data_IF_988659462171
#
_entry.id   IF_988659462171
#
_cell.length_a   1.000
_cell.length_b   1.000
_cell.length_c   1.000
_cell.angle_alpha   90.00
_cell.angle_beta   90.00
_cell.angle_gamma   90.00
#
_symmetry.space_group_name_H-M   'P 1'
#
loop_
_entity.id
_entity.type
_entity.pdbx_description
1 polymer ?
#
# COMPACT_ATOMS: atom_id res chain seq x y z
N UNK A 1 21.94 -5.60 -4.61
CA UNK A 1 20.52 -4.99 -5.05
C UNK A 1 19.47 -4.90 -4.30
N UNK A 2 18.51 -4.21 -3.63
CA UNK A 2 17.47 -4.31 -2.33
C UNK A 2 16.35 -4.77 -4.00
N UNK A 3 16.00 -5.86 -3.07
CA UNK A 3 14.22 -6.50 -3.49
C UNK A 3 12.96 -5.43 -3.49
N UNK A 4 13.30 -3.96 -2.52
CA UNK A 4 12.56 -3.17 -2.51
C UNK A 4 12.54 -2.28 -3.82
N UNK A 5 13.62 -2.24 -4.53
CA UNK A 5 13.90 -1.36 -5.93
C UNK A 5 13.06 -2.31 -6.95
N UNK A 6 13.28 -3.45 -7.08
CA UNK A 6 12.56 -3.83 -8.28
C UNK A 6 11.22 -3.94 -8.02
N UNK A 7 10.70 -4.30 -6.90
CA UNK A 7 9.27 -3.70 -6.05
C UNK A 7 8.92 -2.18 -6.25
N UNK A 8 9.45 -1.73 -6.25
CA UNK A 8 9.08 -0.21 -6.65
C UNK A 8 8.95 0.28 -7.98
N UNK A 9 9.69 -0.03 -8.39
CA UNK A 9 9.78 -0.22 -10.15
C UNK A 9 8.43 -0.90 -10.72
N UNK A 10 8.37 -1.75 -10.13
CA UNK A 10 7.16 -2.44 -10.77
C UNK A 10 5.97 -1.44 -10.20
N UNK A 11 5.63 -1.13 -9.33
CA UNK A 11 4.82 -0.55 -8.55
C UNK A 11 4.16 1.01 -9.26
N UNK A 12 5.78 1.48 -9.56
CA UNK A 12 5.09 2.43 -10.43
C UNK A 12 5.06 2.48 -12.12
N UNK A 13 5.01 1.27 -12.63
CA UNK A 13 4.76 0.72 -13.91
C UNK A 13 3.04 0.74 -13.56
N UNK A 14 2.59 -0.14 -12.83
CA UNK A 14 1.63 -0.48 -12.74
C UNK A 14 0.37 0.99 -12.00
N UNK A 15 1.32 1.87 -11.31
CA UNK A 15 0.24 3.22 -11.41
C UNK A 15 0.63 3.85 -12.53
N UNK A 16 1.33 3.90 -13.75
CA UNK A 16 1.30 4.67 -14.80
C UNK A 16 0.22 3.69 -16.01
N UNK A 17 -0.53 2.22 -15.86
CA UNK A 17 -1.07 2.12 -16.36
C UNK A 17 -2.79 2.58 -16.13
N UNK A 18 -2.56 2.69 -14.69
CA UNK A 18 -4.02 3.24 -14.11
C UNK A 18 -4.87 2.00 -13.96
N UNK A 19 -6.03 2.24 -13.72
CA UNK A 19 -7.37 1.75 -13.35
C UNK A 19 -8.02 1.50 -11.58
N UNK A 20 -8.74 0.78 -11.72
CA UNK A 20 -9.59 0.99 -10.28
C UNK A 20 -8.52 1.11 -8.98
N UNK A 21 -8.93 1.28 -7.97
CA UNK A 21 -8.39 1.76 -6.88
C UNK A 21 -7.81 0.29 -6.63
N UNK A 22 -9.01 -0.49 -6.51
CA UNK A 22 -8.93 -1.91 -5.76
C UNK A 22 -8.05 -2.63 -6.59
N UNK A 23 -7.70 -2.45 -8.20
CA UNK A 23 -7.06 -3.40 -8.95
C UNK A 23 -5.60 -2.71 -8.78
N UNK A 24 -5.42 -1.52 -8.58
CA UNK A 24 -3.99 -1.54 -8.58
C UNK A 24 -3.46 -1.75 -7.02
N UNK A 25 -4.04 -1.60 -5.73
CA UNK A 25 -3.63 -2.06 -4.72
C UNK A 25 -3.17 -3.62 -5.16
N UNK A 26 -4.63 -4.10 -5.31
CA UNK A 26 -4.00 -5.60 -5.29
C UNK A 26 -2.75 -6.12 -6.08
N UNK A 27 -2.49 -5.38 -7.38
CA UNK A 27 -1.20 -5.82 -7.79
C UNK A 27 -0.18 -5.22 -7.26
N UNK A 28 -0.25 -3.86 -6.58
CA UNK A 28 0.71 -3.56 -5.58
C UNK A 28 0.97 -4.61 -4.26
N UNK A 29 0.57 -5.16 -3.86
CA UNK A 29 0.63 -5.91 -3.17
C UNK A 29 1.03 -7.74 -3.71
N UNK A 30 0.86 -7.98 -4.83
CA UNK A 30 1.25 -8.96 -5.38
C UNK A 30 2.38 -8.92 -5.55
N UNK A 31 3.12 -7.60 -5.81
CA UNK A 31 4.40 -7.15 -6.56
C UNK A 31 5.59 -7.10 -5.52
N UNK A 32 4.71 -6.49 -4.22
CA UNK A 32 5.33 -6.41 -3.37
C UNK A 32 5.88 -7.93 -2.69
N UNK A 33 5.49 -8.82 -2.74
CA UNK A 33 5.25 -10.25 -1.75
C UNK A 33 6.33 -11.13 -3.49
N UNK A 34 6.04 -10.84 -4.71
CA UNK A 34 6.51 -11.47 -5.46
C UNK A 34 8.04 -10.87 -5.78
N UNK A 35 7.87 -9.83 -5.95
CA UNK A 35 9.24 -8.93 -6.55
C UNK A 35 10.15 -8.18 -5.44
N UNK A 36 9.14 -7.87 -4.37
CA UNK A 36 10.31 -7.92 -3.09
C UNK A 36 10.57 -8.93 -2.01
N UNK A 37 9.86 -10.16 -2.59
CA UNK A 37 10.27 -10.96 -2.16
C UNK A 37 10.01 -11.19 -0.52
N UNK A 38 9.07 -10.47 0.12
CA UNK A 38 8.23 -10.25 1.50
C UNK A 38 7.18 -11.59 1.51
N UNK A 39 6.96 -11.90 2.97
CA UNK A 39 5.76 -13.19 2.99
C UNK A 39 4.90 -12.61 3.03
N UNK A 40 4.44 -11.97 3.17
CA UNK A 40 3.06 -11.10 3.20
C UNK A 40 3.41 -9.30 2.95
N UNK A 41 2.31 -9.02 1.84
CA UNK A 41 2.38 -7.68 2.24
C UNK A 41 0.97 -7.02 2.07
N UNK A 42 0.35 -6.38 2.41
CA UNK A 42 -1.04 -5.81 2.36
C UNK A 42 -1.85 -4.40 3.05
N UNK A 43 -2.60 -4.31 2.84
CA UNK A 43 -3.00 -2.81 2.93
C UNK A 43 -3.92 -2.85 4.42
N UNK A 44 -4.28 -2.07 4.98
CA UNK A 44 -4.97 -1.88 6.56
C UNK A 44 -5.88 -0.39 6.43
N UNK A 45 -6.71 -0.38 5.96
CA UNK A 45 -7.62 0.77 5.44
C UNK A 45 -7.95 1.34 6.75
N UNK A 46 -7.86 2.63 6.50
CA UNK A 46 -8.62 3.42 8.04
C UNK A 46 -10.07 4.23 7.86
N UNK A 47 -10.92 3.07 8.28
CA UNK A 47 -12.29 3.25 7.98
C UNK A 47 -12.98 3.58 9.51
N UNK A 48 -13.43 5.10 9.76
CA UNK A 48 -14.29 5.77 10.91
C UNK A 48 -12.89 5.07 12.24
N UNK A 49 -11.97 5.58 11.84
CA UNK A 49 -11.10 5.26 13.15
C UNK A 49 -10.18 3.90 13.15
N UNK A 50 -10.98 2.84 12.44
CA UNK A 50 -10.76 1.63 12.27
C UNK A 50 -9.95 1.12 11.61
N UNK A 51 -8.89 -0.05 11.18
CA UNK A 51 -7.96 -0.67 10.78
C UNK A 51 -8.79 -1.45 10.07
N UNK A 52 -9.40 -1.60 8.74
CA UNK A 52 -10.21 -2.80 7.60
C UNK A 52 -8.73 -3.38 6.71
N UNK A 53 -8.66 -5.05 7.05
CA UNK A 53 -7.70 -5.16 6.23
C UNK A 53 -8.04 -5.31 4.65
N UNK A 54 -7.62 -4.86 3.74
CA UNK A 54 -8.12 -4.68 2.28
C UNK A 54 -7.17 -5.90 1.22
N UNK A 55 -6.64 -5.20 0.36
CA UNK A 55 -6.35 -6.32 -0.47
C UNK A 55 -4.88 -6.85 -0.12
N UNK A 56 -4.46 -8.04 0.12
CA UNK A 56 -3.12 -9.08 0.65
C UNK A 56 -2.52 -9.91 -0.03
N UNK A 57 -1.64 -10.32 -0.33
CA UNK A 57 -0.46 -11.35 -0.85
C UNK A 57 0.41 -11.92 0.17
N UNK A 58 0.54 -13.18 0.15
CA UNK A 58 1.41 -13.93 0.97
C UNK A 58 0.75 -14.77 1.83
N UNK A 59 1.95 -14.97 2.90
CA UNK A 59 1.13 -15.60 3.93
C UNK A 59 1.96 -14.90 5.05
N UNK A 60 0.26 -14.22 6.10
CA UNK A 60 1.01 -13.38 7.03
C UNK A 60 1.89 -14.06 8.05
N UNK A 61 3.28 -13.03 8.19
CA UNK A 61 3.91 -13.59 9.24
C UNK A 61 4.17 -12.38 10.48
N UNK A 62 3.08 -12.06 11.17
CA UNK A 62 2.93 -10.74 11.86
C UNK A 62 4.34 -10.03 13.04
N UNK A 63 5.08 -11.53 13.48
CA UNK A 63 6.43 -11.40 14.12
C UNK A 63 7.30 -10.44 13.41
N UNK A 64 7.44 -10.45 12.51
CA UNK A 64 8.68 -9.65 11.31
C UNK A 64 7.52 -8.86 10.67
N UNK A 65 6.21 -8.32 11.08
CA UNK A 65 5.41 -6.97 10.44
C UNK A 65 6.08 -5.99 10.35
N UNK A 66 6.42 -5.03 9.48
CA UNK A 66 6.68 -4.10 9.14
C UNK A 66 5.53 -3.18 8.71
N UNK A 67 5.06 -1.66 9.49
CA UNK A 67 4.44 -0.88 9.12
C UNK A 67 4.83 0.52 8.91
N UNK A 68 3.65 1.43 7.28
CA UNK A 68 4.45 2.51 7.60
C UNK A 68 3.10 3.24 6.66
N UNK A 69 2.83 4.27 7.06
CA UNK A 69 1.34 5.15 6.84
C UNK A 69 1.41 5.58 5.80
N UNK A 70 0.37 5.16 5.27
CA UNK A 70 -0.26 5.70 3.92
C UNK A 70 -0.80 7.50 4.24
N UNK A 71 -0.26 7.95 3.62
CA UNK A 71 -1.21 9.58 3.80
C UNK A 71 -1.63 10.24 2.96
N UNK A 72 -2.25 11.04 3.17
CA UNK A 72 -3.27 12.07 1.95
C UNK A 72 -3.40 13.33 2.80
N UNK A 73 -2.48 13.87 1.91
CA UNK A 73 -2.77 15.44 2.42
C UNK A 73 -2.27 15.87 4.10
N UNK A 74 -1.82 14.58 4.11
CA UNK A 74 -1.11 14.72 5.78
C UNK A 74 -2.12 13.97 6.71
N UNK A 75 -3.15 13.11 6.32
CA UNK A 75 -3.83 12.34 7.17
C UNK A 75 -3.98 11.16 6.81
N UNK A 76 -3.47 9.94 7.95
CA UNK A 76 -3.06 8.55 7.22
C UNK A 76 -4.53 7.70 7.13
N UNK A 77 -4.93 7.69 5.86
CA UNK A 77 -6.12 6.90 5.20
C UNK A 77 -5.94 5.52 5.23
N UNK A 78 -4.61 4.99 5.57
CA UNK A 78 -4.37 3.76 5.37
C UNK A 78 -2.93 3.18 5.79
N UNK A 79 -2.51 1.96 6.31
CA UNK A 79 -1.33 1.99 6.30
C UNK A 79 -1.06 0.43 5.68
N UNK A 80 0.49 0.66 5.28
CA UNK A 80 1.06 -0.22 4.07
C UNK A 80 1.76 -1.43 5.63
N UNK A 81 1.46 -2.77 5.11
CA UNK A 81 2.13 -3.75 5.89
C UNK A 81 2.88 -4.52 5.16
N UNK A 82 4.11 -5.04 5.61
CA UNK A 82 4.89 -6.15 4.63
C UNK A 82 5.74 -6.87 6.00
N UNK A 83 5.78 -8.64 5.45
CA UNK A 83 6.73 -9.37 6.57
C UNK A 83 7.31 -9.82 6.36
N UNK A 84 8.22 -9.80 6.83
CA UNK A 84 10.07 -9.95 6.28
C UNK A 84 10.43 -9.05 5.88
N UNK A 85 10.28 -7.77 6.07
CA UNK A 85 11.57 -6.83 5.12
C UNK A 85 12.14 -6.54 6.29
N UNK A 86 13.51 -6.58 5.72
CA UNK A 86 14.76 -5.50 6.27
C UNK A 86 14.75 -4.44 6.79
N UNK A 87 15.14 -3.76 7.55
CA UNK A 87 15.21 -2.01 8.07
C UNK A 87 15.92 -1.55 6.75
N UNK A 88 16.19 -2.00 5.84
CA UNK A 88 17.38 -1.17 4.83
C UNK A 88 15.86 -0.76 3.73
N UNK A 89 15.10 -1.46 3.83
CA UNK A 89 13.85 -1.17 2.86
C UNK A 89 12.40 -0.40 3.28
N UNK A 90 12.22 0.19 4.73
CA UNK A 90 11.59 1.36 4.90
C UNK A 90 11.47 2.15 4.28
N UNK A 91 12.46 3.27 3.53
CA UNK A 91 12.51 4.03 2.74
C UNK A 91 11.28 3.70 1.31
N UNK A 92 12.10 2.50 0.77
CA UNK A 92 10.67 2.07 -0.62
C UNK A 92 9.87 2.10 0.10
N UNK A 93 9.26 1.35 1.16
CA UNK A 93 7.97 1.17 1.51
C UNK A 93 7.39 2.34 1.77
N UNK A 94 8.37 3.34 2.28
CA UNK A 94 7.46 4.33 2.54
C UNK A 94 6.93 5.83 0.84
N UNK A 95 7.86 5.12 0.42
CA UNK A 95 7.85 5.64 -0.73
C UNK A 95 6.32 4.67 -2.10
N UNK A 96 6.48 3.66 -1.53
CA UNK A 96 5.25 3.04 -2.62
C UNK A 96 3.87 3.75 -1.67
N UNK A 97 4.21 3.67 -0.49
CA UNK A 97 3.12 4.49 0.49
C UNK A 97 2.52 5.43 -0.14
N UNK A 98 3.47 6.26 -0.51
CA UNK A 98 3.53 7.43 -0.72
C UNK A 98 2.62 7.90 -2.49
N UNK A 99 3.16 6.70 -2.65
CA UNK A 99 2.73 6.66 -4.13
C UNK A 99 1.48 6.25 -4.49
N UNK A 100 0.99 5.06 -2.93
CA UNK A 100 -0.75 4.83 -3.66
C UNK A 100 -1.36 5.65 -2.94
N UNK A 101 -1.31 6.55 -2.05
CA UNK A 101 -2.34 6.92 -1.11
C UNK A 101 -3.06 7.34 -2.01
N UNK A 102 -3.31 8.09 -3.33
CA UNK A 102 -4.83 8.69 -3.73
C UNK A 102 -5.96 7.18 -3.79
N UNK A 103 -4.85 6.29 -3.67
CA UNK A 103 -5.37 4.76 -4.25
C UNK A 103 -6.50 4.16 -3.16
N UNK A 104 -6.09 4.98 -1.90
CA UNK A 104 -6.51 4.14 -0.66
C UNK A 104 -7.86 4.79 0.30
N UNK A 105 -8.47 5.78 -0.82
CA UNK A 105 -9.56 6.40 -0.12
C UNK A 105 -10.82 6.21 0.00
N UNK A 106 -10.68 4.82 0.54
CA UNK A 106 -12.19 3.90 0.93
C UNK A 106 -13.01 4.80 1.73
N UNK A 107 -13.73 4.99 1.61
CA UNK A 107 -14.81 5.97 2.47
C UNK A 107 -14.74 7.07 2.74
N UNK A 108 -13.30 7.44 2.14
CA UNK A 108 -13.53 9.13 2.46
C UNK A 108 -13.73 10.06 1.86
N UNK A 109 -14.26 11.37 2.47
CA UNK A 109 -15.09 12.40 1.63
C UNK A 109 -13.76 12.89 1.24
N UNK A 110 -13.56 13.03 -0.27
CA UNK A 110 -12.15 13.43 -0.77
C UNK A 110 -12.32 15.25 -0.83
N UNK A 111 -13.91 15.65 -0.70
CA UNK A 111 -13.87 16.85 -0.98
C UNK A 111 -14.60 17.45 -1.60
N UNK A 112 -13.92 17.18 -2.92
CA UNK A 112 -14.19 17.78 -4.18
C UNK A 112 -15.50 16.98 -4.72
N UNK A 113 -15.70 16.04 -4.24
CA UNK A 113 -16.95 15.04 -4.76
C UNK A 113 -18.07 15.97 -4.71
N UNK A 114 -18.59 16.38 -6.13
CA UNK A 114 -19.65 16.74 -6.31
C UNK A 114 -20.75 16.15 -6.45
N UNK A 115 -21.22 14.95 -6.23
CA UNK A 115 -21.85 14.59 -6.87
C UNK A 115 -22.94 14.50 -5.77
N UNK A 116 -22.61 14.86 -4.62
CA UNK A 116 -23.89 15.41 -3.76
C UNK A 116 -24.54 16.48 -4.05
N UNK A 117 -23.71 17.40 -4.70
CA UNK A 117 -23.80 18.84 -5.13
C UNK A 117 -23.80 18.81 -5.95
#
# INVERSE_FOLDING_TARGET
>A
MSSASGALETVEGILAQGGDADDVLRQVVAALHERGGYAWAGFFFVEEGLLTLGPEAGVPDEARRTRVPVLWQGVEVAELAVDGAPPADTEALERVAALVSGHCLVGWDTGGEPWDS
#
